data_IF_218070348617
#
_entry.id   IF_218070348617
#
_cell.length_a   1.000
_cell.length_b   1.000
_cell.length_c   1.000
_cell.angle_alpha   90.00
_cell.angle_beta   90.00
_cell.angle_gamma   90.00
#
_symmetry.space_group_name_H-M   'P 1'
#
loop_
_entity.id
_entity.type
_entity.pdbx_description
1 polymer ?
#
# COMPACT_ATOMS: atom_id res chain seq x y z
N UNK A 1 -49.31 23.03 -1.26
CA UNK A 1 -49.14 21.60 -1.04
C UNK A 1 -48.56 20.48 -2.31
N UNK A 2 -48.77 20.54 -3.07
CA UNK A 2 -47.99 19.76 -4.32
C UNK A 2 -46.69 19.96 -3.81
N UNK A 3 -45.72 21.08 -4.25
CA UNK A 3 -44.29 21.11 -3.90
C UNK A 3 -43.82 20.13 -2.77
N UNK A 4 -44.65 20.90 -1.64
CA UNK A 4 -44.14 20.11 -0.83
C UNK A 4 -44.64 18.59 -0.39
N UNK A 5 -45.53 17.75 -0.85
CA UNK A 5 -45.50 16.26 -1.23
C UNK A 5 -44.23 15.84 -2.14
N UNK A 6 -43.78 16.97 -3.09
CA UNK A 6 -42.86 16.44 -4.64
C UNK A 6 -41.88 15.92 -3.32
N UNK A 7 -41.18 17.19 -2.36
CA UNK A 7 -39.96 17.78 -2.19
C UNK A 7 -40.12 16.73 -1.08
N UNK A 8 -41.12 16.11 0.03
CA UNK A 8 -41.48 14.79 0.34
C UNK A 8 -40.89 13.58 0.53
N UNK A 9 -41.68 13.31 -1.01
CA UNK A 9 -41.54 12.13 -2.05
C UNK A 9 -39.93 12.30 -2.73
N UNK A 10 -39.55 13.26 -3.09
CA UNK A 10 -38.30 12.87 -3.35
C UNK A 10 -37.05 12.91 -2.76
N UNK A 11 -37.09 12.83 -0.94
CA UNK A 11 -36.59 12.88 0.54
C UNK A 11 -35.84 11.36 0.45
N UNK A 12 -37.82 11.20 0.78
CA UNK A 12 -38.24 9.66 0.38
C UNK A 12 -37.14 8.36 -0.31
N UNK A 13 -37.41 8.77 -1.79
CA UNK A 13 -36.81 7.94 -2.84
C UNK A 13 -34.84 8.08 -2.54
N UNK A 14 -34.56 9.58 -1.86
CA UNK A 14 -33.18 9.37 -2.07
C UNK A 14 -32.43 8.26 -0.55
N UNK A 15 -33.53 8.31 0.38
CA UNK A 15 -33.19 7.77 1.43
C UNK A 15 -32.93 6.06 1.33
N UNK A 16 -34.26 5.66 0.31
CA UNK A 16 -34.53 4.36 0.34
C UNK A 16 -33.03 3.87 -0.47
N UNK A 17 -32.79 4.98 -1.52
CA UNK A 17 -31.46 4.19 -2.43
C UNK A 17 -30.33 4.61 -1.50
N UNK A 18 -30.49 5.30 -0.35
CA UNK A 18 -28.89 5.03 0.47
C UNK A 18 -28.90 4.15 1.69
N UNK A 19 -30.24 3.94 1.80
CA UNK A 19 -30.32 2.56 2.76
C UNK A 19 -29.88 1.43 1.72
N UNK A 20 -30.54 1.01 0.19
CA UNK A 20 -30.12 0.17 -0.47
C UNK A 20 -28.63 0.15 -0.30
N UNK A 21 -27.76 0.91 -0.50
CA UNK A 21 -25.93 1.37 -0.84
C UNK A 21 -25.93 0.65 0.69
N UNK A 22 -26.37 1.08 1.50
CA UNK A 22 -25.92 0.72 3.02
C UNK A 22 -26.15 -0.72 3.00
N UNK A 23 -26.75 -1.11 2.53
CA UNK A 23 -26.94 -2.90 2.45
C UNK A 23 -26.09 -3.78 1.87
N UNK A 24 -26.15 -2.91 0.70
CA UNK A 24 -24.85 -3.57 0.06
C UNK A 24 -23.00 -3.35 0.61
N UNK A 25 -22.91 -2.24 1.08
CA UNK A 25 -21.56 -2.32 1.69
C UNK A 25 -21.57 -3.05 2.92
N UNK A 26 -22.70 -3.05 3.41
CA UNK A 26 -22.41 -4.09 5.02
C UNK A 26 -22.59 -5.30 4.57
N UNK A 27 -23.48 -5.81 3.47
CA UNK A 27 -23.71 -6.41 3.33
C UNK A 27 -24.52 -7.59 3.90
N UNK A 28 -25.46 -6.71 5.19
CA UNK A 28 -26.17 -7.02 6.31
C UNK A 28 -27.42 -5.77 6.29
N UNK A 29 -28.80 -5.98 5.48
CA UNK A 29 -29.99 -5.40 5.54
C UNK A 29 -30.03 -4.21 6.59
N UNK A 30 -29.74 -5.16 7.86
CA UNK A 30 -30.38 -4.40 9.27
C UNK A 30 -29.08 -3.58 9.83
N UNK A 31 -27.89 -3.57 9.25
CA UNK A 31 -26.60 -2.99 10.09
C UNK A 31 -26.63 -1.45 10.48
N UNK A 32 -26.76 -0.79 9.19
CA UNK A 32 -27.24 0.83 9.19
C UNK A 32 -28.62 1.09 8.26
N UNK A 33 -29.24 1.95 9.11
CA UNK A 33 -30.44 2.64 8.17
C UNK A 33 -30.61 3.77 8.70
N UNK A 34 -31.25 5.16 7.26
CA UNK A 34 -31.69 6.25 7.99
C UNK A 34 -32.88 6.09 7.70
N UNK A 35 -33.76 6.73 8.45
CA UNK A 35 -35.00 7.07 8.47
C UNK A 35 -35.16 8.88 8.76
N UNK A 36 -36.49 9.03 8.14
CA UNK A 36 -36.96 10.64 8.12
C UNK A 36 -38.25 10.42 8.64
N UNK A 37 -38.25 11.04 9.98
CA UNK A 37 -39.66 10.97 11.33
C UNK A 37 -39.54 12.70 11.24
N UNK A 38 -40.71 13.33 11.37
CA UNK A 38 -40.99 14.72 11.28
C UNK A 38 -40.07 15.83 10.95
N UNK A 39 -39.31 15.39 9.35
CA UNK A 39 -38.37 16.18 8.35
C UNK A 39 -36.68 15.87 9.47
N UNK A 40 -36.71 15.34 10.23
CA UNK A 40 -35.30 14.47 10.85
C UNK A 40 -34.98 13.35 10.70
N UNK A 41 -33.90 13.43 10.51
CA UNK A 41 -33.10 11.88 10.46
C UNK A 41 -32.36 11.33 11.35
N UNK A 42 -33.12 9.98 11.36
CA UNK A 42 -32.39 9.04 12.43
C UNK A 42 -31.57 8.18 12.18
N UNK A 43 -30.61 7.52 12.48
CA UNK A 43 -29.54 6.26 12.13
C UNK A 43 -29.97 5.55 13.29
N UNK A 44 -30.59 4.76 12.32
CA UNK A 44 -30.68 3.02 13.26
C UNK A 44 -29.41 2.09 12.58
N UNK A 45 -29.41 1.57 14.22
CA UNK A 45 -28.34 -0.08 14.31
C UNK A 45 -29.30 -1.24 13.98
N UNK A 46 -29.13 -2.06 13.61
CA UNK A 46 -29.78 -3.36 14.15
C UNK A 46 -31.46 -3.16 14.49
N UNK A 47 -31.87 -2.21 13.99
CA UNK A 47 -33.49 -1.66 14.57
C UNK A 47 -33.24 -0.65 15.28
N UNK A 48 -32.34 -0.25 16.13
CA UNK A 48 -31.95 0.15 17.19
C UNK A 48 -31.59 1.99 16.78
N UNK A 49 -32.23 2.55 17.47
CA UNK A 49 -31.54 4.21 17.40
C UNK A 49 -30.22 4.77 17.82
N UNK A 50 -29.46 4.81 16.97
CA UNK A 50 -27.65 4.86 17.11
C UNK A 50 -27.77 6.64 17.23
N UNK A 51 -27.32 7.23 18.18
CA UNK A 51 -26.49 8.57 18.15
C UNK A 51 -25.61 8.85 17.15
N UNK A 52 -25.65 9.76 16.24
CA UNK A 52 -24.59 9.92 15.23
C UNK A 52 -22.94 10.17 15.74
N UNK A 53 -23.21 10.23 16.91
CA UNK A 53 -21.39 10.40 18.29
C UNK A 53 -20.85 8.96 18.30
N UNK A 54 -22.07 8.11 18.09
CA UNK A 54 -21.38 6.31 18.37
C UNK A 54 -21.11 5.64 16.90
N UNK A 55 -21.65 6.15 15.95
CA UNK A 55 -21.04 5.83 14.56
C UNK A 55 -19.41 5.88 14.50
N UNK A 56 -18.59 4.93 14.12
CA UNK A 56 -17.46 4.87 13.77
C UNK A 56 -17.13 6.02 12.79
N UNK A 57 -15.71 6.51 12.68
CA UNK A 57 -15.23 7.23 11.84
C UNK A 57 -15.57 6.01 10.22
N UNK A 58 -15.57 4.93 10.03
CA UNK A 58 -15.55 4.41 8.92
C UNK A 58 -16.94 4.50 8.70
N UNK A 59 -17.91 4.06 9.19
CA UNK A 59 -19.40 4.56 9.06
C UNK A 59 -19.78 5.56 9.15
N UNK A 60 -19.17 6.30 9.36
CA UNK A 60 -19.34 8.00 9.05
C UNK A 60 -18.78 8.15 7.34
N UNK A 61 -18.06 8.04 7.18
CA UNK A 61 -17.30 8.50 5.83
C UNK A 61 -18.43 6.96 4.80
N UNK A 62 -18.50 5.73 5.42
CA UNK A 62 -19.35 4.88 4.36
C UNK A 62 -21.02 6.02 3.96
N UNK A 63 -21.52 6.45 5.04
CA UNK A 63 -23.14 7.10 4.74
C UNK A 63 -22.44 8.19 3.82
N UNK A 64 -21.64 8.85 4.12
CA UNK A 64 -20.86 10.26 3.44
C UNK A 64 -21.33 9.97 1.62
N UNK A 65 -19.99 8.58 1.72
CA UNK A 65 -20.18 8.02 -0.16
C UNK A 65 -21.29 7.92 -0.45
N UNK A 66 -22.02 7.25 0.36
CA UNK A 66 -23.22 6.79 -0.17
C UNK A 66 -24.35 8.25 -0.47
N UNK A 67 -24.30 9.13 0.47
CA UNK A 67 -24.98 10.32 0.23
C UNK A 67 -24.60 10.83 -1.00
N UNK A 68 -22.89 11.21 -1.38
CA UNK A 68 -22.23 11.83 -2.26
C UNK A 68 -22.76 11.14 -3.60
N UNK A 69 -22.18 9.55 -4.03
CA UNK A 69 -22.97 9.54 -4.98
C UNK A 69 -24.48 9.52 -5.36
N UNK A 70 -25.30 9.23 -4.67
CA UNK A 70 -26.68 9.62 -4.22
C UNK A 70 -27.26 10.87 -4.79
N UNK A 71 -26.35 12.07 -4.38
CA UNK A 71 -26.72 13.10 -4.58
C UNK A 71 -26.37 13.73 -6.29
N UNK A 72 -25.03 13.04 -6.39
CA UNK A 72 -24.34 13.99 -7.93
C UNK A 72 -25.60 13.31 -9.23
N UNK A 73 -25.93 11.92 -8.89
CA UNK A 73 -27.09 10.73 -9.49
C UNK A 73 -28.69 11.55 -9.53
N UNK A 74 -28.69 11.20 -8.42
CA UNK A 74 -30.14 12.58 -8.17
C UNK A 74 -30.47 13.77 -8.93
N UNK A 75 -29.25 14.67 -8.53
CA UNK A 75 -29.60 16.11 -8.80
C UNK A 75 -29.46 16.55 -9.90
N UNK A 76 -28.96 15.58 -11.60
CA UNK A 76 -29.95 15.70 -12.52
C UNK A 76 -31.03 15.28 -12.52
N UNK A 77 -31.97 16.03 -13.27
CA UNK A 77 -33.21 15.37 -13.98
C UNK A 77 -33.16 14.73 -14.93
N UNK A 78 -33.57 13.51 -15.01
CA UNK A 78 -33.48 12.21 -16.12
C UNK A 78 -33.28 12.81 -17.67
N UNK A 79 -34.40 14.47 -17.87
CA UNK A 79 -34.10 14.90 -19.17
C UNK A 79 -33.02 15.86 -19.61
N UNK A 80 -32.13 15.79 -18.84
CA UNK A 80 -30.60 16.47 -19.45
C UNK A 80 -29.63 15.44 -18.99
N UNK A 81 -29.46 14.42 -19.01
CA UNK A 81 -29.03 13.24 -19.34
C UNK A 81 -28.42 13.65 -21.19
N UNK A 82 -27.96 14.54 -21.17
CA UNK A 82 -26.92 14.65 -22.46
C UNK A 82 -26.25 16.23 -21.93
N UNK A 83 -25.07 15.73 -20.98
CA UNK A 83 -23.95 14.98 -21.42
C UNK A 83 -23.59 14.47 -19.86
N UNK A 84 -22.93 12.56 -19.86
CA UNK A 84 -22.51 12.50 -18.84
C UNK A 84 -21.26 12.99 -18.67
N UNK A 85 -20.80 14.32 -18.40
CA UNK A 85 -19.36 14.29 -18.12
C UNK A 85 -19.23 14.86 -16.27
N UNK A 86 -18.97 13.31 -15.95
CA UNK A 86 -18.96 14.03 -14.23
C UNK A 86 -16.95 14.09 -14.14
N UNK A 87 -17.07 15.06 -13.01
CA UNK A 87 -15.40 14.96 -12.55
C UNK A 87 -15.64 15.04 -11.27
N UNK A 88 -15.36 13.82 -11.02
CA UNK A 88 -14.83 13.39 -9.32
C UNK A 88 -14.10 13.43 -9.06
N UNK A 89 -13.09 14.01 -7.74
CA UNK A 89 -12.19 13.92 -7.19
C UNK A 89 -12.61 13.34 -5.44
N UNK A 90 -12.53 11.83 -5.25
CA UNK A 90 -12.45 11.08 -4.54
C UNK A 90 -11.12 11.15 -3.47
N UNK A 91 -10.99 11.82 -2.47
CA UNK A 91 -9.50 12.50 -1.58
C UNK A 91 -9.87 11.12 0.02
N UNK A 92 -9.11 9.96 -0.04
CA UNK A 92 -8.80 8.82 0.90
C UNK A 92 -10.20 8.07 0.97
N UNK A 93 -10.98 7.82 0.40
CA UNK A 93 -12.63 7.25 0.16
C UNK A 93 -12.49 6.16 0.96
N UNK A 94 -11.17 5.35 1.27
CA UNK A 94 -10.83 3.84 1.79
C UNK A 94 -10.00 4.24 2.84
N UNK A 95 -10.06 4.57 4.08
CA UNK A 95 -9.50 4.94 4.98
C UNK A 95 -9.75 4.33 6.30
N UNK A 96 -8.68 3.80 6.87
CA UNK A 96 -8.75 3.37 8.24
C UNK A 96 -10.16 2.14 8.68
N UNK A 97 -10.27 1.28 7.58
CA UNK A 97 -11.53 0.34 7.32
C UNK A 97 -10.75 -0.77 8.16
N UNK A 98 -11.73 -1.72 8.26
CA UNK A 98 -11.81 -3.30 9.25
C UNK A 98 -12.11 -4.01 7.74
N UNK A 99 -11.53 -4.76 8.04
CA UNK A 99 -11.30 -5.49 6.28
C UNK A 99 -12.52 -6.34 5.19
N UNK A 100 -13.48 -6.58 6.25
CA UNK A 100 -14.81 -6.80 6.02
C UNK A 100 -15.47 -5.70 5.50
N UNK A 101 -15.36 -4.24 5.79
CA UNK A 101 -16.20 -2.94 5.30
C UNK A 101 -15.39 -2.47 4.32
N UNK A 102 -13.69 -2.76 4.05
CA UNK A 102 -13.08 -2.48 2.60
C UNK A 102 -13.53 -3.19 1.54
N UNK A 103 -14.30 -4.38 1.60
CA UNK A 103 -14.27 -5.59 0.41
C UNK A 103 -15.61 -4.70 0.03
N UNK A 104 -16.72 -4.40 1.04
CA UNK A 104 -18.00 -3.43 0.54
C UNK A 104 -18.09 -2.20 0.09
N UNK A 105 -17.08 -1.34 0.61
CA UNK A 105 -16.59 -0.15 -0.11
C UNK A 105 -16.12 -0.31 -1.34
N UNK A 106 -15.01 -1.21 -1.44
CA UNK A 106 -14.40 -1.14 -3.11
C UNK A 106 -15.33 -1.73 -3.73
N UNK A 107 -16.58 -2.71 -3.49
CA UNK A 107 -17.60 -3.36 -4.67
C UNK A 107 -18.34 -2.13 -4.46
N UNK A 108 -19.04 -1.31 -3.99
CA UNK A 108 -19.59 -0.46 -3.95
C UNK A 108 -18.89 0.70 -4.97
N UNK A 109 -17.89 1.28 -4.60
CA UNK A 109 -17.16 1.82 -5.22
C UNK A 109 -17.09 2.02 -6.81
N UNK A 110 -16.85 -0.09 -7.07
CA UNK A 110 -16.67 -0.32 -8.84
C UNK A 110 -17.83 -0.42 -9.12
N UNK A 111 -18.97 -0.66 -8.60
CA UNK A 111 -20.73 0.09 -9.01
C UNK A 111 -20.73 0.93 -9.27
N UNK A 112 -20.34 2.05 -8.53
CA UNK A 112 -20.82 3.37 -9.17
C UNK A 112 -19.91 3.77 -9.84
N UNK A 113 -18.56 3.77 -9.87
CA UNK A 113 -17.43 4.28 -11.10
C UNK A 113 -18.07 3.60 -12.15
N UNK A 114 -18.31 2.39 -12.28
CA UNK A 114 -19.22 1.66 -13.56
C UNK A 114 -19.85 2.39 -14.05
N UNK A 115 -20.89 2.55 -13.46
CA UNK A 115 -22.01 3.26 -13.75
C UNK A 115 -21.95 4.27 -14.21
N UNK A 116 -21.30 5.50 -14.05
CA UNK A 116 -20.76 6.81 -14.36
C UNK A 116 -19.66 6.49 -15.76
N UNK A 117 -18.41 5.94 -15.25
CA UNK A 117 -17.14 5.57 -16.82
C UNK A 117 -17.90 4.90 -17.65
N UNK A 118 -18.98 3.96 -17.88
CA UNK A 118 -19.07 3.18 -18.84
C UNK A 118 -20.49 3.53 -19.55
N UNK A 119 -20.94 4.71 -19.09
CA UNK A 119 -21.90 5.70 -19.81
C UNK A 119 -21.72 6.81 -20.18
N UNK A 120 -20.72 7.40 -20.33
CA UNK A 120 -19.81 8.38 -20.93
C UNK A 120 -18.39 8.41 -20.51
N UNK A 121 -17.56 8.83 -22.09
CA UNK A 121 -16.64 8.64 -22.30
C UNK A 121 -15.81 9.80 -21.82
N UNK A 122 -15.97 11.14 -21.28
CA UNK A 122 -15.66 12.38 -20.89
C UNK A 122 -15.73 12.79 -19.46
N UNK A 123 -16.45 11.84 -18.76
CA UNK A 123 -16.29 11.61 -17.30
C UNK A 123 -14.65 11.62 -16.51
N UNK A 124 -13.92 12.36 -15.69
CA UNK A 124 -12.97 12.43 -15.49
C UNK A 124 -13.12 11.90 -13.72
N UNK A 125 -12.38 10.96 -13.38
CA UNK A 125 -12.05 10.93 -12.18
C UNK A 125 -10.65 10.47 -11.47
N UNK A 126 -10.59 11.61 -10.38
CA UNK A 126 -8.94 10.98 -9.69
C UNK A 126 -9.47 10.75 -8.38
N UNK A 127 -8.18 9.64 -7.99
CA UNK A 127 -8.56 9.56 -6.52
C UNK A 127 -7.09 9.93 -5.73
N UNK A 128 -7.51 10.02 -4.74
CA UNK A 128 -5.99 9.95 -3.52
C UNK A 128 -6.27 9.21 -2.85
N UNK A 129 -5.05 8.79 -2.19
CA UNK A 129 -4.64 8.07 -0.99
C UNK A 129 -3.57 7.82 -0.42
N UNK A 130 -3.25 8.10 0.86
CA UNK A 130 -2.11 7.63 1.51
C UNK A 130 -1.53 6.30 1.43
N UNK A 131 -2.63 5.52 1.05
CA UNK A 131 -2.43 3.82 1.08
C UNK A 131 -1.89 3.26 0.00
N UNK A 132 -1.05 2.91 -0.35
CA UNK A 132 -0.16 2.16 -1.89
C UNK A 132 -1.21 1.18 -2.05
N UNK A 133 -1.54 0.29 -1.23
CA UNK A 133 -2.50 -1.03 -1.39
C UNK A 133 -4.13 -0.47 -1.80
N UNK A 134 -4.50 0.68 -1.16
CA UNK A 134 -5.59 0.83 -1.79
C UNK A 134 -5.45 1.54 -2.97
N UNK A 135 -4.77 2.19 -3.60
CA UNK A 135 -4.43 2.95 -5.04
C UNK A 135 -3.92 1.03 -5.85
N UNK A 136 -3.79 0.39 -5.10
CA UNK A 136 -3.57 -1.10 -5.85
C UNK A 136 -4.67 -1.47 -6.35
N UNK A 137 -5.56 -1.72 -5.83
CA UNK A 137 -6.98 -2.68 -5.83
C UNK A 137 -8.00 -1.27 -6.32
N UNK A 138 -7.52 0.03 -6.00
CA UNK A 138 -8.42 0.64 -7.42
C UNK A 138 -7.71 0.54 -8.42
N UNK A 139 -6.79 0.02 -9.16
CA UNK A 139 -5.93 -0.21 -10.32
C UNK A 139 -6.23 -1.77 -10.49
N UNK A 140 -6.82 -2.86 -10.44
CA UNK A 140 -7.28 -3.79 -10.01
C UNK A 140 -9.18 -3.22 -10.80
N UNK A 141 -9.64 -2.75 -9.95
CA UNK A 141 -11.20 -2.24 -9.87
C UNK A 141 -11.38 -1.37 -11.78
N UNK A 142 -10.63 -0.68 -11.71
CA UNK A 142 -10.65 0.23 -13.02
C UNK A 142 -9.29 -0.99 -14.45
N UNK A 143 -9.13 -1.66 -14.39
CA UNK A 143 -9.20 -3.24 -14.74
C UNK A 143 -10.05 -4.01 -15.31
N UNK A 144 -10.59 -4.47 -14.78
CA UNK A 144 -12.04 -4.72 -14.44
C UNK A 144 -13.54 -4.07 -14.98
N UNK A 145 -13.33 -3.01 -15.03
CA UNK A 145 -14.31 -2.22 -15.86
C UNK A 145 -13.73 -2.04 -17.38
N UNK A 146 -12.39 -1.82 -17.41
CA UNK A 146 -12.12 -2.22 -18.81
C UNK A 146 -12.56 -3.13 -19.65
N UNK A 147 -12.53 -4.49 -19.02
CA UNK A 147 -12.71 -5.83 -19.38
C UNK A 147 -14.37 -5.88 -19.73
N UNK A 148 -15.13 -4.76 -18.97
CA UNK A 148 -16.21 -5.00 -19.40
C UNK A 148 -16.96 -4.20 -20.55
N UNK A 149 -16.26 -3.13 -21.01
CA UNK A 149 -16.43 -2.38 -21.76
C UNK A 149 -16.37 -2.71 -23.19
N UNK A 150 -17.02 -2.42 -24.17
CA UNK A 150 -17.28 -2.64 -26.34
C UNK A 150 -16.02 -1.77 -26.21
N UNK A 151 -15.19 -2.50 -26.81
CA UNK A 151 -13.38 -1.71 -27.63
C UNK A 151 -13.33 -0.49 -27.58
N UNK A 152 -14.38 0.16 -27.85
CA UNK A 152 -14.39 1.91 -28.10
C UNK A 152 -14.12 2.02 -26.88
N UNK A 153 -14.42 1.91 -25.94
CA UNK A 153 -14.47 2.52 -24.29
C UNK A 153 -13.21 1.92 -23.62
N UNK A 154 -11.93 2.44 -24.11
CA UNK A 154 -10.85 2.35 -23.32
C UNK A 154 -10.54 3.73 -21.64
N UNK A 155 -10.40 3.44 -20.93
CA UNK A 155 -10.12 4.38 -20.10
C UNK A 155 -8.83 4.82 -20.23
N UNK A 156 -8.94 5.89 -21.37
CA UNK A 156 -8.18 6.57 -21.82
C UNK A 156 -6.98 7.46 -20.96
N UNK A 157 -5.67 6.83 -20.73
CA UNK A 157 -4.87 7.90 -20.14
C UNK A 157 -4.88 7.57 -18.43
N UNK A 158 -4.79 6.69 -17.99
CA UNK A 158 -4.62 6.41 -16.54
C UNK A 158 -3.33 6.50 -16.26
N UNK A 159 -3.16 7.39 -15.14
CA UNK A 159 -1.49 7.81 -14.31
C UNK A 159 -1.71 7.12 -13.15
N UNK A 160 -0.86 6.57 -12.58
CA UNK A 160 -0.66 6.23 -11.08
C UNK A 160 0.54 7.39 -10.66
N UNK A 161 0.47 8.03 -9.98
CA UNK A 161 1.52 9.18 -9.39
C UNK A 161 1.57 8.98 -7.63
N UNK A 162 2.80 9.49 -7.82
CA UNK A 162 3.17 9.30 -5.46
C UNK A 162 3.48 10.90 -5.54
N UNK A 163 3.03 11.40 -4.81
CA UNK A 163 3.77 12.94 -4.72
C UNK A 163 4.34 13.16 -3.49
N UNK A 164 5.91 13.17 -3.90
CA UNK A 164 7.00 13.06 -3.68
C UNK A 164 7.85 14.35 -3.41
N UNK A 165 8.26 14.49 -2.25
CA UNK A 165 8.94 15.81 -1.92
C UNK A 165 8.46 16.94 -3.07
N UNK A 166 7.02 17.34 -3.13
CA UNK A 166 6.47 18.31 -3.89
C UNK A 166 6.51 17.85 -5.38
N UNK A 167 6.75 17.21 -5.67
CA UNK A 167 6.61 16.64 -7.27
C UNK A 167 5.63 15.04 -7.51
N UNK A 168 5.35 15.15 -8.38
CA UNK A 168 4.27 13.77 -9.09
C UNK A 168 5.01 13.32 -9.78
N UNK A 169 5.21 12.08 -9.57
CA UNK A 169 6.20 11.15 -9.87
C UNK A 169 5.85 9.74 -10.58
N UNK A 170 5.58 9.51 -11.35
CA UNK A 170 5.38 7.68 -12.02
C UNK A 170 5.01 7.01 -10.92
N UNK A 171 4.33 6.28 -10.36
CA UNK A 171 4.76 5.42 -9.73
C UNK A 171 4.72 3.75 -11.07
N UNK A 172 5.80 3.60 -11.34
CA UNK A 172 6.30 2.11 -11.50
C UNK A 172 5.90 1.33 -10.69
N UNK A 173 4.95 0.26 -10.14
CA UNK A 173 4.67 -0.65 -9.23
C UNK A 173 6.15 -1.81 -9.48
N UNK A 174 6.37 -1.49 -8.37
CA UNK A 174 7.67 -2.60 -8.24
C UNK A 174 7.08 -2.85 -7.13
N UNK A 175 7.39 -4.65 -7.09
CA UNK A 175 7.65 -5.33 -5.89
C UNK A 175 8.40 -5.05 -4.80
N UNK A 176 7.47 -4.84 -3.66
CA UNK A 176 8.01 -3.86 -2.43
C UNK A 176 9.37 -4.70 -2.22
N UNK A 177 9.56 -5.50 -2.22
CA UNK A 177 10.88 -6.53 -2.14
C UNK A 177 11.63 -6.13 -3.11
N UNK A 178 11.77 -5.82 -4.78
CA UNK A 178 12.49 -5.34 -5.47
C UNK A 178 12.72 -3.62 -5.01
N UNK A 179 12.20 -3.16 -4.14
CA UNK A 179 12.35 -1.40 -3.91
C UNK A 179 13.32 -1.54 -2.63
N UNK A 180 13.22 -2.69 -1.91
CA UNK A 180 14.08 -2.83 -0.68
C UNK A 180 15.39 -3.41 -1.23
N UNK A 181 15.91 -4.14 -1.99
CA UNK A 181 17.22 -4.35 -2.83
C UNK A 181 17.44 -2.87 -3.38
N UNK A 182 17.08 -2.54 -4.47
CA UNK A 182 17.29 -1.37 -5.29
C UNK A 182 18.02 -0.41 -4.30
N UNK A 183 16.86 -0.24 -3.19
CA UNK A 183 17.53 0.95 -2.31
C UNK A 183 18.77 0.47 -1.22
N UNK A 184 18.65 -0.59 -0.87
CA UNK A 184 20.37 -0.90 -0.44
C UNK A 184 21.20 -0.83 -1.52
N UNK A 185 21.16 -1.38 -2.88
CA UNK A 185 22.08 -0.81 -3.59
C UNK A 185 22.56 0.02 -3.93
N UNK A 186 21.76 1.22 -3.86
CA UNK A 186 21.77 2.40 -4.48
C UNK A 186 22.19 3.33 -2.92
N UNK A 187 21.95 2.71 -2.10
CA UNK A 187 22.97 3.30 -0.76
C UNK A 187 24.39 2.40 -0.86
N UNK A 188 24.16 1.08 -1.08
CA UNK A 188 26.26 0.85 -1.22
C UNK A 188 27.00 1.76 -2.14
N UNK A 189 26.20 2.31 -3.45
CA UNK A 189 26.83 3.06 -4.12
C UNK A 189 26.93 4.42 -3.83
N UNK A 190 25.88 5.21 -3.68
CA UNK A 190 25.79 6.53 -3.38
C UNK A 190 25.81 7.06 -1.76
N UNK A 191 26.79 7.59 -1.16
CA UNK A 191 26.85 7.66 0.21
C UNK A 191 26.03 9.16 0.23
N UNK A 192 24.69 8.93 0.81
CA UNK A 192 24.30 9.74 2.16
C UNK A 192 22.47 10.15 1.83
N UNK A 193 21.93 9.90 1.12
CA UNK A 193 20.37 10.08 1.05
C UNK A 193 19.64 9.45 2.21
N UNK A 194 19.66 8.47 3.12
CA UNK A 194 18.63 7.95 3.99
C UNK A 194 19.65 6.95 5.40
N UNK A 195 20.55 7.90 5.50
CA UNK A 195 21.59 6.64 6.66
C UNK A 195 20.26 6.12 8.18
N UNK A 196 19.95 7.11 8.31
CA UNK A 196 19.15 6.80 9.04
C UNK A 196 17.54 5.68 9.03
N UNK A 197 17.06 5.25 8.02
CA UNK A 197 16.53 4.42 7.55
C UNK A 197 17.12 2.84 6.68
N UNK A 198 18.07 3.30 6.43
CA UNK A 198 18.55 1.90 5.95
C UNK A 198 19.04 0.87 6.58
N UNK A 199 19.46 0.66 8.13
CA UNK A 199 19.24 -0.44 8.56
C UNK A 199 18.10 -1.31 8.86
N UNK A 200 16.62 -0.61 8.39
CA UNK A 200 15.61 -0.97 8.62
C UNK A 200 15.50 -1.65 7.53
N UNK A 201 16.00 -1.05 6.46
CA UNK A 201 15.55 -1.40 5.03
C UNK A 201 16.67 -2.85 4.77
N UNK A 202 17.68 -2.44 5.13
CA UNK A 202 18.14 -3.97 4.51
C UNK A 202 18.08 -5.13 6.12
N UNK A 203 17.42 -4.91 7.28
CA UNK A 203 16.37 -5.91 7.87
C UNK A 203 15.60 -6.74 7.49
N UNK A 204 14.53 -5.86 6.82
CA UNK A 204 13.53 -6.23 5.57
C UNK A 204 13.78 -7.28 4.47
N UNK A 205 14.69 -6.71 4.17
CA UNK A 205 15.17 -7.64 2.67
C UNK A 205 15.79 -8.56 3.02
N UNK A 206 16.62 -8.95 3.93
CA UNK A 206 16.73 -9.67 4.48
C UNK A 206 16.03 -11.11 5.48
N UNK A 207 15.48 -10.38 5.95
CA UNK A 207 14.15 -11.09 6.35
C UNK A 207 13.07 -11.83 5.25
N UNK A 208 12.81 -10.88 4.68
CA UNK A 208 12.16 -11.43 2.88
C UNK A 208 12.65 -12.75 2.25
N UNK A 209 14.32 -12.61 2.20
CA UNK A 209 14.94 -13.25 1.45
C UNK A 209 15.05 -14.58 2.36
N UNK A 210 15.42 -14.54 3.78
CA UNK A 210 15.57 -15.65 4.50
C UNK A 210 14.24 -16.61 4.59
N UNK A 211 13.00 -15.90 4.55
CA UNK A 211 11.67 -15.96 4.34
C UNK A 211 11.37 -17.28 3.52
N UNK A 212 11.89 -16.39 1.90
CA UNK A 212 11.34 -17.12 0.91
C UNK A 212 12.20 -18.32 0.23
N UNK A 213 13.55 -17.98 0.39
CA UNK A 213 14.77 -18.81 -0.05
C UNK A 213 14.81 -20.08 0.79
N UNK A 214 14.33 -20.01 2.48
CA UNK A 214 14.65 -21.17 3.61
C UNK A 214 13.85 -21.34 4.64
N UNK A 215 12.76 -20.70 4.80
CA UNK A 215 11.89 -20.27 5.84
C UNK A 215 12.52 -19.74 7.06
N UNK A 216 13.87 -19.22 7.06
CA UNK A 216 14.50 -18.68 8.03
C UNK A 216 14.74 -17.21 8.32
N UNK A 217 14.68 -17.05 9.73
CA UNK A 217 14.71 -15.70 10.12
C UNK A 217 16.03 -15.32 9.73
N UNK A 218 16.65 -13.74 10.17
CA UNK A 218 17.64 -13.65 9.82
C UNK A 218 18.87 -13.41 10.83
N UNK A 219 18.81 -13.90 12.18
CA UNK A 219 19.46 -14.80 12.63
C UNK A 219 19.77 -16.02 12.15
N UNK A 220 19.14 -16.89 11.14
CA UNK A 220 19.40 -18.52 10.95
C UNK A 220 19.89 -18.58 9.84
N UNK A 221 19.63 -17.53 8.81
CA UNK A 221 20.25 -17.47 7.49
C UNK A 221 21.77 -17.85 7.40
N UNK A 222 22.57 -16.55 8.79
CA UNK A 222 23.86 -17.13 8.38
C UNK A 222 24.75 -17.90 9.65
N UNK A 223 23.79 -18.64 10.31
CA UNK A 223 23.98 -19.72 11.27
C UNK A 223 23.74 -20.90 11.09
N UNK A 224 22.87 -21.09 10.61
CA UNK A 224 22.21 -22.52 9.93
C UNK A 224 23.18 -23.17 9.27
N UNK A 225 24.30 -24.13 9.40
CA UNK A 225 24.68 -25.03 9.26
C UNK A 225 24.74 -25.46 7.73
N UNK A 226 23.39 -26.12 7.43
CA UNK A 226 22.85 -26.60 5.97
C UNK A 226 23.24 -25.20 5.13
N UNK A 227 22.67 -24.22 5.62
CA UNK A 227 23.03 -22.86 4.48
C UNK A 227 24.42 -22.57 4.52
N UNK A 228 25.06 -22.69 5.29
CA UNK A 228 26.50 -22.35 5.52
C UNK A 228 27.81 -23.17 4.59
N UNK A 229 26.96 -24.40 4.54
CA UNK A 229 27.47 -25.73 3.74
C UNK A 229 27.53 -25.57 2.42
N UNK A 230 26.15 -24.73 1.90
CA UNK A 230 25.99 -24.24 0.14
C UNK A 230 26.88 -23.19 -0.12
N UNK A 231 27.30 -22.55 0.86
CA UNK A 231 28.95 -21.63 0.51
C UNK A 231 29.67 -22.52 -0.04
N UNK A 232 30.45 -22.89 -1.06
CA UNK A 232 31.47 -23.33 -1.81
C UNK A 232 32.65 -22.93 -1.09
N UNK A 233 33.16 -21.86 -0.90
CA UNK A 233 34.10 -20.98 -0.53
C UNK A 233 34.17 -21.17 1.25
N UNK A 234 35.08 -21.52 2.25
CA UNK A 234 35.11 -21.62 3.01
C UNK A 234 35.80 -20.28 3.64
N UNK A 235 36.37 -19.18 2.97
CA UNK A 235 36.74 -17.93 3.85
C UNK A 235 35.35 -17.38 3.97
N UNK A 236 34.53 -17.66 2.86
CA UNK A 236 33.22 -16.53 2.65
C UNK A 236 32.26 -17.00 3.64
N UNK A 237 32.45 -18.39 4.27
CA UNK A 237 31.99 -19.54 5.45
C UNK A 237 31.90 -18.73 6.28
N UNK A 238 33.17 -18.88 7.22
CA UNK A 238 33.42 -18.40 8.17
C UNK A 238 33.59 -16.88 8.63
N UNK A 239 33.64 -15.63 7.26
CA UNK A 239 33.42 -14.44 7.35
C UNK A 239 31.29 -14.65 7.51
N UNK A 240 30.76 -14.72 6.65
CA UNK A 240 28.92 -15.04 7.34
C UNK A 240 28.81 -15.50 7.97
N UNK A 241 29.67 -16.43 8.69
CA UNK A 241 28.98 -16.89 10.20
C UNK A 241 29.29 -16.07 11.32
N UNK A 242 30.62 -15.12 11.13
CA UNK A 242 30.84 -14.37 12.10
C UNK A 242 30.33 -13.13 11.73
N UNK A 243 29.82 -12.52 10.86
CA UNK A 243 29.59 -11.53 10.40
C UNK A 243 28.39 -10.48 10.95
N UNK A 244 28.67 -10.18 12.13
CA UNK A 244 27.86 -9.65 13.07
C UNK A 244 26.88 -8.58 12.33
N UNK A 245 26.46 -8.06 11.40
CA UNK A 245 25.55 -7.60 10.84
C UNK A 245 24.40 -6.98 11.29
N UNK A 246 24.01 -7.94 12.30
CA UNK A 246 22.77 -7.28 12.68
C UNK A 246 22.79 -5.97 14.28
N UNK A 247 23.90 -6.08 14.63
CA UNK A 247 24.24 -4.66 15.18
C UNK A 247 23.79 -3.53 14.57
N UNK A 248 23.71 -3.43 13.10
CA UNK A 248 23.61 -2.19 12.39
C UNK A 248 22.31 -2.19 11.84
N UNK A 249 21.76 -3.43 11.97
CA UNK A 249 19.88 -3.47 11.55
C UNK A 249 19.27 -3.27 12.60
N UNK A 250 19.44 -3.28 14.04
CA UNK A 250 18.44 -3.36 15.02
C UNK A 250 18.46 -2.21 15.45
N UNK A 251 18.92 -1.24 15.08
CA UNK A 251 19.21 0.34 15.23
C UNK A 251 17.21 0.91 15.43
N UNK A 252 16.79 0.29 15.11
CA UNK A 252 14.83 0.98 14.82
C UNK A 252 14.23 0.07 15.66
N UNK A 253 14.22 -1.26 15.53
CA UNK A 253 13.43 -1.86 15.83
C UNK A 253 13.07 -2.72 17.49
N UNK A 254 13.89 -2.32 18.16
CA UNK A 254 13.79 -2.94 19.61
C UNK A 254 13.47 -2.45 20.38
N UNK A 255 12.48 -1.54 20.52
CA UNK A 255 11.97 -0.97 21.79
C UNK A 255 12.24 -1.58 23.34
N UNK A 256 11.88 -2.75 23.02
CA UNK A 256 12.24 -4.38 24.68
C UNK A 256 13.53 -3.65 24.82
N UNK A 257 14.53 -3.66 23.81
CA UNK A 257 16.11 -3.68 24.18
C UNK A 257 16.81 -2.27 23.93
N UNK A 258 16.09 -1.33 23.89
CA UNK A 258 16.09 0.17 23.94
C UNK A 258 15.48 0.23 25.33
N UNK A 259 14.54 -0.39 26.08
CA UNK A 259 14.19 -0.20 27.20
C UNK A 259 15.12 -0.83 28.42
N UNK A 260 15.54 -2.06 28.06
CA UNK A 260 16.54 -2.86 29.15
C UNK A 260 18.09 -2.44 29.22
N UNK A 261 19.09 -1.80 27.98
CA UNK A 261 19.75 -1.35 28.12
C UNK A 261 20.25 0.06 27.27
N UNK A 262 20.46 1.06 28.80
CA UNK A 262 20.82 2.29 28.18
C UNK A 262 22.22 2.50 27.27
N UNK A 263 23.17 1.61 27.60
CA UNK A 263 24.62 1.52 26.84
C UNK A 263 24.43 1.08 25.13
N UNK A 264 23.16 0.48 24.71
CA UNK A 264 22.80 0.01 23.64
C UNK A 264 22.70 1.24 22.76
N UNK A 265 21.49 2.67 23.25
CA UNK A 265 21.93 3.72 22.03
C UNK A 265 23.21 4.52 22.41
N UNK A 266 23.87 3.94 23.20
CA UNK A 266 25.61 4.90 22.72
C UNK A 266 26.08 4.00 21.89
N UNK A 267 26.09 2.62 21.52
CA UNK A 267 26.65 1.85 20.59
C UNK A 267 26.41 2.49 19.41
N UNK A 268 24.89 1.73 19.17
CA UNK A 268 23.81 2.65 17.28
C UNK A 268 24.19 4.11 17.06
N UNK A 269 23.83 4.94 18.21
CA UNK A 269 24.61 6.53 18.11
C UNK A 269 25.91 6.79 17.23
N UNK A 270 26.83 5.19 17.55
CA UNK A 270 28.68 5.81 16.99
C UNK A 270 28.72 4.85 16.12
N UNK A 271 27.94 4.07 15.41
CA UNK A 271 28.32 3.11 13.80
C UNK A 271 28.03 4.30 13.01
N UNK A 272 29.01 4.14 12.22
CA UNK A 272 29.65 5.26 10.90
C UNK A 272 28.91 4.76 9.71
N UNK A 273 28.19 6.05 9.05
CA UNK A 273 27.64 5.48 7.75
C UNK A 273 28.80 5.08 6.78
N UNK A 274 29.81 5.18 6.80
CA UNK A 274 30.90 3.75 6.13
C UNK A 274 30.76 2.12 6.47
N UNK A 275 30.30 2.03 8.26
CA UNK A 275 30.19 0.82 8.40
C UNK A 275 28.75 0.60 8.00
N UNK A 276 27.80 1.30 8.17
CA UNK A 276 26.61 1.42 7.77
C UNK A 276 26.51 0.28 5.71
N UNK A 277 27.69 1.46 4.66
CA UNK A 277 27.59 1.05 3.83
C UNK A 277 28.32 0.07 3.21
N UNK A 278 29.37 -0.58 4.20
CA UNK A 278 29.54 -1.96 4.56
C UNK A 278 29.06 -2.95 4.71
N UNK A 279 28.08 -2.92 5.48
CA UNK A 279 26.80 -3.44 5.95
C UNK A 279 26.29 -4.22 4.52
N UNK A 280 25.90 -2.80 4.04
CA UNK A 280 25.00 -2.93 2.77
C UNK A 280 25.60 -4.29 1.52
N UNK A 281 27.29 -3.63 1.36
CA UNK A 281 27.39 -4.18 0.60
C UNK A 281 27.68 -5.86 0.70
N UNK A 282 28.07 -6.14 2.20
CA UNK A 282 27.99 -7.41 2.74
C UNK A 282 26.90 -8.45 2.37
N UNK A 283 25.87 -7.64 3.16
CA UNK A 283 24.45 -8.31 2.92
C UNK A 283 24.09 -8.54 1.31
N UNK A 284 23.78 -7.54 0.27
CA UNK A 284 24.59 -8.04 -1.06
C UNK A 284 25.10 -8.75 -1.70
N UNK A 285 26.41 -9.18 -1.14
CA UNK A 285 27.33 -10.16 -1.44
C UNK A 285 26.95 -11.53 -0.81
N UNK A 286 26.62 -11.19 0.31
CA UNK A 286 25.80 -13.07 1.19
C UNK A 286 24.74 -13.13 0.10
N UNK A 287 23.66 -12.22 -0.19
CA UNK A 287 22.34 -12.84 -0.94
C UNK A 287 22.86 -13.02 -2.66
N UNK A 288 23.89 -12.79 -3.28
CA UNK A 288 24.50 -13.38 -4.11
C UNK A 288 25.28 -14.14 -4.23
N UNK A 289 25.95 -14.70 -3.67
CA UNK A 289 26.81 -15.83 -3.16
C UNK A 289 25.62 -17.01 -3.06
N UNK A 290 24.61 -17.42 -2.30
CA UNK A 290 23.64 -17.98 -2.19
C UNK A 290 23.04 -18.23 -2.94
N UNK A 291 22.23 -16.79 -3.98
CA UNK A 291 21.52 -17.17 -4.82
C UNK A 291 21.93 -16.08 -6.16
N UNK A 292 23.03 -16.19 -7.20
CA UNK A 292 23.34 -15.11 -7.90
C UNK A 292 21.98 -14.85 -8.90
N UNK A 293 21.21 -15.92 -9.30
CA UNK A 293 20.07 -15.37 -10.73
C UNK A 293 19.04 -14.61 -9.88
N UNK A 294 18.62 -15.03 -8.38
CA UNK A 294 18.26 -13.92 -7.68
C UNK A 294 17.83 -12.70 -7.76
N UNK A 295 19.37 -11.79 -7.60
CA UNK A 295 20.02 -11.10 -7.47
C UNK A 295 20.37 -10.24 -8.84
N UNK A 296 20.30 -11.26 -9.62
CA UNK A 296 20.27 -10.66 -11.15
C UNK A 296 19.49 -10.05 -11.36
N UNK A 297 18.52 -10.86 -11.32
CA UNK A 297 16.80 -10.40 -11.30
C UNK A 297 16.42 -9.31 -11.14
N UNK A 298 16.54 -9.30 -10.11
CA UNK A 298 15.96 -7.86 -8.97
C UNK A 298 16.44 -6.71 -9.48
N UNK A 299 18.17 -7.00 -9.44
CA UNK A 299 18.78 -5.29 -10.26
C UNK A 299 18.95 -5.44 -11.61
N UNK A 300 18.45 -6.10 -12.66
CA UNK A 300 18.35 -6.33 -13.87
C UNK A 300 18.54 -4.51 -14.80
N UNK A 301 18.05 -3.57 -14.26
CA UNK A 301 17.61 -2.54 -14.39
C UNK A 301 18.92 -1.62 -14.04
N UNK A 302 20.04 -2.00 -13.09
CA UNK A 302 20.94 -1.57 -12.67
C UNK A 302 22.49 -2.22 -13.31
N UNK A 303 22.74 -1.49 -14.54
CA UNK A 303 23.80 -1.82 -15.48
C UNK A 303 25.52 -2.68 -14.91
N UNK A 304 25.73 -2.14 -13.73
CA UNK A 304 26.91 -2.14 -12.65
C UNK A 304 26.30 -3.03 -12.06
N UNK A 305 25.20 -3.56 -11.33
CA UNK A 305 24.96 -4.03 -10.48
C UNK A 305 25.81 -5.11 -9.80
N UNK A 306 25.85 -6.55 -11.04
CA UNK A 306 26.39 -7.53 -10.62
C UNK A 306 28.00 -7.63 -10.77
N UNK A 307 28.54 -6.56 -11.42
CA UNK A 307 29.79 -5.90 -11.62
C UNK A 307 30.42 -5.69 -10.50
N UNK A 308 29.60 -4.33 -9.75
CA UNK A 308 29.66 -3.96 -8.16
C UNK A 308 29.65 -5.19 -7.63
N UNK A 309 28.58 -5.85 -7.61
CA UNK A 309 28.76 -7.18 -6.02
C UNK A 309 29.47 -8.32 -6.28
N UNK A 310 30.34 -8.41 -7.53
CA UNK A 310 31.42 -9.32 -7.76
C UNK A 310 32.92 -8.92 -6.95
N UNK A 311 33.46 -7.20 -7.63
CA UNK A 311 34.13 -6.80 -7.05
C UNK A 311 33.89 -6.74 -5.73
N UNK A 312 32.77 -6.40 -4.59
CA UNK A 312 32.47 -6.49 -3.17
C UNK A 312 32.76 -7.92 -2.50
N UNK A 313 32.61 -8.85 -3.28
CA UNK A 313 32.92 -10.23 -2.95
C UNK A 313 34.68 -10.63 -2.87
N UNK A 314 35.16 -9.84 -3.70
CA UNK A 314 36.57 -10.18 -3.93
C UNK A 314 37.42 -9.09 -2.85
N UNK A 315 37.10 -7.86 -2.37
CA UNK A 315 37.12 -7.22 -1.15
C UNK A 315 36.91 -8.00 -0.09
N UNK A 316 35.80 -8.61 0.24
CA UNK A 316 35.74 -9.25 1.26
C UNK A 316 37.38 -10.48 1.37
N UNK A 317 37.57 -10.69 0.57
CA UNK A 317 38.65 -12.31 0.69
C UNK A 317 39.74 -11.13 0.81
N UNK A 318 40.44 -9.93 0.07
CA UNK A 318 41.50 -9.39 0.48
C UNK A 318 41.33 -8.88 2.25
N UNK A 319 40.23 -8.66 3.23
CA UNK A 319 40.72 -8.33 3.95
C UNK A 319 39.89 -9.47 5.28
N UNK A 320 40.09 -10.40 4.68
CA UNK A 320 39.90 -11.89 5.57
C UNK A 320 41.73 -12.29 5.71
#
# INVERSE_FOLDING_TARGET
MKELNAQKKNINIAIDKINNELQYIFFDKNRLEIEVQDKKYFLKCRGKNLKPYDLSTGERNIIALCYFFTQIIENKNYSDIKDGDFFIILDDPISSFDSEKQIGVFSYLKKKLSEIILKDNKSKLIIFSHNLEVISRFKKVFEEINEQSDKNFLIKNKFIKELKNGTLKNIKYYNKYSQLINEVYDYAIENNQNDENIGNIMRKLLEAFGTFEYKKGISEISTNKDILQSINDNQYRDYFENLMYRLVLNEESHTQDFIKNLSFLDFSLKIKSSEKIQTAKDILCFMYILNPLHVKFQLQNKTDAIENIRKWCEEIKERI
#
